data_IF_717160718220
#
_entry.id   IF_717160718220
#
_cell.length_a   1.000
_cell.length_b   1.000
_cell.length_c   1.000
_cell.angle_alpha   90.00
_cell.angle_beta   90.00
_cell.angle_gamma   90.00
#
_symmetry.space_group_name_H-M   'P 1'
#
loop_
_entity.id
_entity.type
_entity.pdbx_description
1 polymer ?
#
# COMPACT_ATOMS: atom_id res chain seq x y z
N UNK A 1 -14.98 33.03 -18.70
CA UNK A 1 -15.11 31.65 -18.74
C UNK A 1 -13.86 30.63 -18.59
N UNK A 2 -13.76 29.97 -17.51
CA UNK A 2 -12.59 29.49 -17.10
C UNK A 2 -12.51 28.23 -17.85
N UNK A 3 -11.55 28.25 -19.00
CA UNK A 3 -11.45 26.76 -19.40
C UNK A 3 -10.41 25.90 -18.34
N UNK A 4 -11.25 25.05 -17.95
CA UNK A 4 -10.70 23.80 -17.53
C UNK A 4 -9.76 23.36 -18.45
N UNK A 5 -8.78 23.40 -18.10
CA UNK A 5 -7.47 22.74 -18.81
C UNK A 5 -7.80 21.18 -18.20
N UNK A 6 -8.15 20.41 -19.50
CA UNK A 6 -8.30 18.84 -19.54
C UNK A 6 -7.07 18.45 -19.09
N UNK A 7 -6.42 18.38 -17.71
CA UNK A 7 -5.12 17.13 -17.51
C UNK A 7 -5.53 15.71 -18.23
N UNK A 8 -4.46 16.03 -19.32
CA UNK A 8 -4.51 14.86 -19.41
C UNK A 8 -4.30 13.54 -18.52
N UNK A 9 -4.59 12.29 -18.66
CA UNK A 9 -4.62 11.51 -17.20
C UNK A 9 -3.39 10.67 -18.10
N UNK A 10 -2.18 11.02 -17.31
CA UNK A 10 -1.26 10.26 -17.65
C UNK A 10 -1.40 8.57 -16.89
N UNK A 11 -0.65 8.05 -17.26
CA UNK A 11 -0.53 6.31 -16.54
C UNK A 11 -0.09 6.75 -15.34
N UNK A 12 -0.46 5.94 -14.44
CA UNK A 12 0.31 5.99 -12.71
C UNK A 12 1.61 6.19 -12.20
N UNK A 13 1.90 5.25 -13.68
CA UNK A 13 3.72 5.16 -13.28
C UNK A 13 4.26 6.14 -14.43
N UNK A 14 3.86 7.04 -15.20
CA UNK A 14 4.41 8.58 -15.19
C UNK A 14 4.31 9.33 -14.85
N UNK A 15 2.97 9.46 -13.56
CA UNK A 15 2.81 9.98 -12.96
C UNK A 15 3.55 10.31 -11.27
N UNK A 16 3.76 8.90 -10.97
CA UNK A 16 5.13 8.47 -10.01
C UNK A 16 6.23 9.17 -10.66
N UNK A 17 6.46 8.76 -11.85
CA UNK A 17 8.04 8.76 -11.94
C UNK A 17 8.72 11.06 -12.10
N UNK A 18 7.23 11.38 -12.05
CA UNK A 18 7.31 12.67 -12.54
C UNK A 18 7.52 13.19 -11.05
N UNK A 19 6.68 12.62 -9.98
CA UNK A 19 6.08 12.93 -8.85
C UNK A 19 7.52 13.05 -7.78
N UNK A 20 8.59 11.38 -8.54
CA UNK A 20 9.89 11.39 -7.67
C UNK A 20 11.53 12.09 -8.42
N UNK A 21 10.89 13.08 -9.51
CA UNK A 21 11.73 14.03 -10.15
C UNK A 21 11.62 15.26 -9.79
N UNK A 22 10.34 15.37 -9.10
CA UNK A 22 9.95 16.50 -8.70
C UNK A 22 10.44 16.85 -6.83
N UNK A 23 10.67 15.60 -6.43
CA UNK A 23 10.78 15.46 -4.94
C UNK A 23 12.21 15.56 -4.91
N UNK A 24 13.31 14.88 -5.99
CA UNK A 24 14.82 15.20 -6.13
C UNK A 24 15.34 16.45 -6.35
N UNK A 25 14.45 16.94 -7.05
CA UNK A 25 14.97 18.95 -7.55
C UNK A 25 14.95 19.39 -6.34
N UNK A 26 13.69 19.19 -5.66
CA UNK A 26 13.71 20.80 -4.52
C UNK A 26 14.02 19.91 -3.50
N UNK A 27 14.47 18.79 -3.32
CA UNK A 27 15.49 18.13 -1.92
C UNK A 27 16.63 18.58 -2.68
N UNK A 28 17.73 18.74 -3.58
CA UNK A 28 18.72 19.48 -3.82
C UNK A 28 18.46 20.69 -3.72
N UNK A 29 17.49 21.26 -4.48
CA UNK A 29 16.87 22.86 -4.45
C UNK A 29 17.07 23.13 -2.02
N UNK A 30 16.35 22.47 -1.86
CA UNK A 30 16.72 22.16 0.01
C UNK A 30 18.24 22.42 0.39
N UNK A 31 18.80 21.92 -0.24
CA UNK A 31 20.20 21.71 0.06
C UNK A 31 20.96 23.06 -0.11
N UNK A 32 20.65 23.34 -1.22
CA UNK A 32 21.63 24.84 -1.94
C UNK A 32 20.78 26.01 -0.78
N UNK A 33 19.89 26.36 -0.99
CA UNK A 33 19.21 27.14 0.29
C UNK A 33 20.07 26.82 1.22
N UNK A 34 20.19 25.51 2.29
CA UNK A 34 20.71 25.37 3.45
C UNK A 34 21.84 25.89 3.31
N UNK A 35 22.70 25.85 2.39
CA UNK A 35 24.57 26.23 2.25
C UNK A 35 23.89 27.78 2.32
N UNK A 36 23.52 28.60 0.97
CA UNK A 36 23.49 30.05 0.89
C UNK A 36 23.13 30.65 2.51
N UNK A 37 22.13 29.93 3.15
CA UNK A 37 21.58 30.48 4.65
C UNK A 37 22.80 30.78 5.27
N UNK A 38 23.92 29.29 5.35
CA UNK A 38 24.76 28.86 6.63
C UNK A 38 25.60 30.51 5.74
N UNK A 39 25.71 30.75 5.00
CA UNK A 39 27.23 31.33 4.46
C UNK A 39 26.58 32.88 4.67
N UNK A 40 25.35 33.56 4.09
CA UNK A 40 24.84 34.49 5.37
C UNK A 40 24.71 34.67 6.74
N UNK A 41 24.09 33.66 7.58
CA UNK A 41 24.53 33.30 8.98
C UNK A 41 26.25 33.66 9.29
N UNK A 42 26.91 33.31 8.74
CA UNK A 42 28.12 33.16 9.22
C UNK A 42 28.83 34.92 8.52
N UNK A 43 28.32 35.41 7.61
CA UNK A 43 28.16 36.84 8.01
C UNK A 43 28.23 37.72 8.79
N UNK A 44 27.00 37.22 10.05
CA UNK A 44 26.77 37.77 10.83
C UNK A 44 24.89 38.36 10.46
N UNK A 45 24.43 38.04 9.32
CA UNK A 45 23.06 39.24 8.30
C UNK A 45 22.39 38.33 9.43
N UNK A 46 21.15 39.46 9.52
CA UNK A 46 19.99 39.08 10.30
C UNK A 46 19.15 39.48 9.41
N UNK A 47 18.17 38.12 9.74
CA UNK A 47 17.20 38.02 8.55
C UNK A 47 15.77 39.31 9.19
N UNK A 48 15.96 40.46 7.53
CA UNK A 48 14.82 41.38 7.62
C UNK A 48 13.71 41.41 7.15
N UNK A 49 12.49 41.50 7.48
CA UNK A 49 10.86 40.82 6.43
C UNK A 49 11.07 42.13 5.63
N UNK A 50 10.64 41.81 4.20
CA UNK A 50 10.43 42.78 3.17
C UNK A 50 9.19 43.78 3.88
N UNK A 51 9.59 45.16 3.55
CA UNK A 51 8.38 46.32 3.93
C UNK A 51 7.07 46.38 2.76
N UNK A 52 7.14 45.10 2.23
CA UNK A 52 6.12 44.67 1.27
C UNK A 52 5.89 43.50 1.49
N UNK A 53 4.32 42.94 2.09
CA UNK A 53 4.05 41.47 2.86
C UNK A 53 5.12 40.92 1.50
N UNK A 54 6.04 39.80 1.91
CA UNK A 54 6.29 38.77 1.09
C UNK A 54 5.24 37.70 0.61
N UNK A 55 5.19 37.09 -1.03
CA UNK A 55 4.62 36.14 -0.94
C UNK A 55 4.34 34.76 0.63
N UNK A 56 3.24 34.44 0.82
CA UNK A 56 2.78 33.34 1.70
C UNK A 56 3.91 32.62 1.42
N UNK A 57 4.51 31.27 2.33
CA UNK A 57 5.27 30.31 2.11
C UNK A 57 4.22 29.23 1.24
N UNK A 58 2.77 29.08 1.57
CA UNK A 58 1.83 28.28 0.85
C UNK A 58 1.97 28.66 -0.51
N UNK A 59 1.70 29.94 -0.77
CA UNK A 59 1.41 30.45 -2.15
C UNK A 59 2.64 30.44 -2.68
N UNK A 60 3.76 30.55 -2.15
CA UNK A 60 4.82 30.00 -2.89
C UNK A 60 5.23 28.62 -2.88
N UNK A 61 4.79 27.44 -2.29
CA UNK A 61 4.80 26.04 -3.06
C UNK A 61 3.63 25.84 -3.59
N UNK A 62 3.15 26.54 -3.70
CA UNK A 62 1.80 26.17 -4.68
C UNK A 62 2.58 26.15 -6.38
N UNK A 63 2.71 27.84 -6.12
CA UNK A 63 3.50 28.42 -7.51
C UNK A 63 4.84 27.37 -8.00
N UNK A 64 5.56 26.70 -6.84
CA UNK A 64 6.87 25.78 -7.11
C UNK A 64 6.09 24.64 -7.63
N UNK A 65 5.08 24.06 -7.21
CA UNK A 65 4.40 23.08 -7.58
C UNK A 65 3.83 22.81 -8.99
N UNK A 66 3.24 24.21 -9.78
CA UNK A 66 2.90 24.52 -10.49
C UNK A 66 3.46 24.77 -11.95
N UNK A 67 4.57 25.22 -11.11
CA UNK A 67 5.72 25.77 -12.28
C UNK A 67 5.37 27.57 -12.72
N UNK A 68 4.75 27.82 -11.98
CA UNK A 68 4.47 29.63 -12.09
C UNK A 68 5.62 30.31 -11.57
N UNK A 69 6.16 31.02 -12.29
CA UNK A 69 7.32 32.34 -11.90
C UNK A 69 6.74 33.40 -10.95
N UNK A 70 7.15 33.77 -9.82
CA UNK A 70 6.69 34.69 -9.00
C UNK A 70 7.73 35.81 -9.85
N UNK A 71 7.02 37.48 -10.13
CA UNK A 71 7.69 38.10 -10.39
C UNK A 71 8.98 38.54 -9.40
N UNK A 72 10.26 38.99 -10.65
CA UNK A 72 11.17 39.39 -9.45
C UNK A 72 10.89 40.51 -9.02
N UNK A 73 11.07 41.28 -8.04
CA UNK A 73 11.45 42.92 -7.41
C UNK A 73 13.05 42.70 -7.13
N UNK A 74 13.13 43.99 -7.25
CA UNK A 74 14.46 44.84 -6.65
C UNK A 74 15.16 43.75 -6.30
N UNK A 75 16.59 44.24 -6.35
CA UNK A 75 17.31 43.44 -5.81
C UNK A 75 17.42 43.60 -4.28
N UNK A 76 17.36 42.57 -3.50
CA UNK A 76 17.39 42.32 -2.36
C UNK A 76 18.64 42.30 -1.29
N UNK A 77 18.12 43.57 -0.22
CA UNK A 77 18.92 43.52 0.53
C UNK A 77 19.82 42.33 1.13
N UNK A 78 20.98 42.11 1.35
CA UNK A 78 21.08 40.47 2.52
C UNK A 78 20.46 40.22 3.67
N UNK A 79 19.49 41.40 4.27
CA UNK A 79 18.66 40.70 5.35
C UNK A 79 17.31 40.35 5.11
N UNK A 80 17.12 41.04 3.29
CA UNK A 80 15.57 40.44 2.84
C UNK A 80 15.89 38.99 1.95
N UNK A 81 17.35 38.90 1.93
CA UNK A 81 17.28 37.84 0.98
C UNK A 81 17.99 36.59 2.30
N UNK A 82 18.25 36.97 3.40
CA UNK A 82 18.10 35.86 4.29
C UNK A 82 16.46 35.31 4.66
N UNK A 83 15.73 36.19 4.77
CA UNK A 83 13.88 35.86 5.07
C UNK A 83 13.64 35.54 3.79
N UNK A 84 13.60 35.65 2.46
CA UNK A 84 13.20 34.75 1.28
C UNK A 84 13.78 33.53 0.87
N UNK A 85 15.45 33.46 1.46
CA UNK A 85 15.46 31.80 1.62
C UNK A 85 15.04 31.00 2.97
N UNK A 86 14.29 31.83 3.98
CA UNK A 86 13.79 30.99 5.41
C UNK A 86 12.34 30.58 4.58
N UNK A 87 11.51 31.55 4.21
CA UNK A 87 10.42 31.43 3.85
C UNK A 87 10.05 30.30 2.33
N UNK A 88 11.37 30.39 1.18
CA UNK A 88 11.99 29.45 0.47
C UNK A 88 11.73 27.81 0.93
N UNK A 89 12.83 27.66 2.01
CA UNK A 89 12.90 26.61 3.05
C UNK A 89 11.36 26.13 3.04
N UNK A 90 10.86 27.04 3.95
CA UNK A 90 9.22 26.68 4.09
C UNK A 90 8.43 26.37 3.22
N UNK A 91 8.63 26.77 2.16
CA UNK A 91 7.59 26.44 0.87
C UNK A 91 8.34 25.14 0.37
N UNK A 92 9.26 24.70 0.55
CA UNK A 92 9.84 23.60 0.22
C UNK A 92 9.07 22.02 0.77
N UNK A 93 9.43 22.65 2.08
CA UNK A 93 9.00 21.64 3.55
C UNK A 93 7.50 20.97 2.97
N UNK A 94 6.89 22.54 2.72
CA UNK A 94 5.39 22.25 2.33
C UNK A 94 4.95 21.19 0.79
N UNK A 95 5.63 21.64 -0.24
CA UNK A 95 5.93 21.19 -1.10
C UNK A 95 6.11 19.26 -1.72
N UNK A 96 6.89 19.21 -0.43
CA UNK A 96 7.61 17.65 -0.36
C UNK A 96 6.52 17.15 0.34
N UNK A 97 5.42 17.92 1.70
CA UNK A 97 4.70 16.70 1.89
C UNK A 97 3.73 16.84 1.23
N UNK A 98 3.39 17.70 0.41
CA UNK A 98 1.77 17.70 -1.03
C UNK A 98 2.11 16.14 -1.65
N UNK A 99 3.95 16.14 -2.23
CA UNK A 99 4.20 15.58 -3.32
C UNK A 99 4.27 13.87 -2.73
N UNK A 100 4.57 13.99 -1.26
CA UNK A 100 4.11 12.44 -0.73
C UNK A 100 2.70 12.01 -0.66
N UNK A 101 1.72 13.26 -0.33
CA UNK A 101 0.24 12.55 -0.55
C UNK A 101 -0.12 12.32 -1.72
N UNK A 102 0.59 12.81 -3.02
CA UNK A 102 0.09 13.00 -4.01
C UNK A 102 0.77 11.28 -4.46
N UNK A 103 2.20 11.57 -4.11
CA UNK A 103 2.37 10.07 -4.33
C UNK A 103 1.75 8.58 -3.58
N UNK A 104 1.36 8.85 -2.35
CA UNK A 104 0.39 8.03 -1.83
C UNK A 104 -0.93 7.58 -2.69
N UNK A 105 -1.83 8.56 -2.78
CA UNK A 105 -2.68 8.87 -3.49
C UNK A 105 -2.60 7.67 -4.84
N UNK A 106 -1.43 8.02 -6.11
CA UNK A 106 -1.28 7.36 -6.83
C UNK A 106 -0.83 6.19 -7.10
N UNK A 107 -0.61 5.45 -5.54
CA UNK A 107 0.19 4.04 -5.49
C UNK A 107 -1.02 3.38 -5.28
N UNK A 108 -1.81 4.00 -4.37
CA UNK A 108 -3.41 3.30 -3.93
C UNK A 108 -4.41 3.37 -5.03
N UNK A 109 -4.65 4.04 -6.09
CA UNK A 109 -4.95 4.19 -7.26
C UNK A 109 -4.48 2.53 -8.18
N UNK A 110 -2.88 2.93 -8.66
CA UNK A 110 -2.59 1.77 -9.22
C UNK A 110 -2.45 0.12 -8.39
N UNK A 111 -2.62 0.03 -7.44
CA UNK A 111 -2.76 -1.02 -6.46
C UNK A 111 -4.51 -1.23 -6.85
N UNK A 112 -5.26 -0.32 -6.71
CA UNK A 112 -6.58 -1.23 -6.65
C UNK A 112 -6.88 -1.55 -8.22
N UNK A 113 -6.49 -0.75 -9.19
CA UNK A 113 -6.25 -0.92 -10.68
C UNK A 113 -5.88 -2.28 -10.95
N UNK A 114 -4.42 -2.66 -10.43
CA UNK A 114 -3.95 -3.96 -10.30
C UNK A 114 -4.94 -4.76 -9.36
N UNK A 115 -5.29 -4.94 -8.36
CA UNK A 115 -6.49 -5.81 -8.09
C UNK A 115 -7.89 -6.23 -8.96
N UNK A 116 -8.17 -5.12 -9.53
CA UNK A 116 -9.36 -5.28 -10.61
C UNK A 116 -9.01 -6.18 -11.48
N UNK A 117 -7.96 -6.02 -11.95
CA UNK A 117 -7.22 -6.70 -13.22
C UNK A 117 -7.51 -8.04 -12.74
N UNK A 118 -6.61 -8.49 -12.27
CA UNK A 118 -6.16 -9.55 -11.32
C UNK A 118 -7.22 -10.39 -10.64
N UNK A 119 -8.39 -9.81 -10.29
CA UNK A 119 -9.34 -10.16 -9.46
C UNK A 119 -10.12 -11.57 -9.83
N UNK A 120 -10.31 -11.74 -10.97
CA UNK A 120 -10.69 -13.05 -11.66
C UNK A 120 -9.80 -14.20 -11.42
N UNK A 121 -8.55 -14.11 -11.58
CA UNK A 121 -7.46 -15.15 -11.42
C UNK A 121 -7.19 -15.26 -9.90
N UNK A 122 -7.53 -14.27 -9.11
CA UNK A 122 -6.81 -14.73 -7.61
C UNK A 122 -8.63 -15.59 -7.17
N UNK A 123 -9.64 -15.01 -7.51
CA UNK A 123 -10.83 -15.99 -7.45
C UNK A 123 -10.80 -17.55 -7.53
N UNK A 124 -10.45 -17.37 -8.63
CA UNK A 124 -10.15 -18.77 -9.49
C UNK A 124 -8.99 -19.61 -8.13
N UNK A 125 -8.42 -18.99 -8.15
CA UNK A 125 -7.20 -19.63 -7.00
C UNK A 125 -7.63 -19.55 -5.99
N UNK A 126 -8.49 -19.10 -5.18
CA UNK A 126 -9.13 -18.87 -3.81
C UNK A 126 -10.37 -20.37 -4.09
N UNK A 127 -10.99 -20.33 -5.31
CA UNK A 127 -11.85 -21.87 -5.34
C UNK A 127 -11.42 -22.76 -5.53
N UNK A 128 -10.01 -23.03 -6.21
CA UNK A 128 -9.87 -24.42 -5.73
C UNK A 128 -8.81 -24.68 -4.95
N UNK A 129 -8.98 -24.19 -4.05
CA UNK A 129 -8.17 -24.13 -2.77
C UNK A 129 -9.25 -24.17 -1.77
N UNK A 130 -10.67 -23.91 -1.84
CA UNK A 130 -11.35 -23.99 -1.09
C UNK A 130 -12.13 -25.76 -1.47
N UNK A 131 -12.23 -26.04 -2.98
CA UNK A 131 -12.44 -27.28 -3.75
C UNK A 131 -11.15 -28.23 -2.85
N UNK A 132 -10.22 -27.90 -2.59
CA UNK A 132 -8.87 -28.80 -2.19
C UNK A 132 -9.08 -29.44 -0.55
N UNK A 133 -9.52 -28.24 -0.10
CA UNK A 133 -10.04 -28.00 1.61
C UNK A 133 -11.08 -28.99 1.63
N UNK A 134 -12.17 -28.85 0.42
CA UNK A 134 -13.73 -29.96 0.75
C UNK A 134 -13.19 -31.58 0.66
N UNK A 135 -12.53 -31.86 -0.43
CA UNK A 135 -11.32 -33.01 -1.05
C UNK A 135 -10.80 -33.49 0.10
N UNK A 136 -9.71 -32.95 1.23
CA UNK A 136 -9.10 -33.01 1.79
C UNK A 136 -10.15 -33.81 3.23
N UNK A 137 -11.44 -32.95 3.23
CA UNK A 137 -12.12 -32.94 4.52
C UNK A 137 -12.63 -34.49 4.36
N UNK A 138 -12.88 -34.90 2.91
CA UNK A 138 -13.63 -36.06 2.76
C UNK A 138 -13.07 -36.92 3.19
N UNK A 139 -11.30 -37.15 2.56
CA UNK A 139 -10.76 -38.17 3.09
C UNK A 139 -10.07 -38.21 4.48
N UNK A 140 -10.21 -37.38 5.17
CA UNK A 140 -10.30 -37.21 6.36
C UNK A 140 -11.02 -38.10 6.89
N UNK A 141 -12.49 -38.32 6.78
CA UNK A 141 -13.52 -38.59 6.64
C UNK A 141 -13.05 -40.01 6.59
N UNK A 142 -13.10 -40.53 5.58
CA UNK A 142 -12.57 -42.04 4.73
C UNK A 142 -11.83 -42.36 6.14
N UNK A 143 -10.83 -42.20 5.94
CA UNK A 143 -9.83 -42.03 6.84
C UNK A 143 -9.90 -42.90 8.27
N UNK A 144 -11.10 -41.62 9.02
CA UNK A 144 -11.11 -42.36 9.97
C UNK A 144 -12.64 -43.49 9.91
N UNK A 145 -13.10 -43.44 8.94
CA UNK A 145 -14.13 -44.53 9.16
C UNK A 145 -12.99 -45.72 8.55
N UNK A 146 -12.27 -45.72 7.98
CA UNK A 146 -11.51 -47.03 7.75
C UNK A 146 -10.35 -47.50 9.18
N UNK A 147 -9.78 -46.52 10.10
CA UNK A 147 -9.73 -46.58 10.98
C UNK A 147 -10.69 -47.56 12.39
N UNK A 148 -12.08 -46.69 12.15
CA UNK A 148 -13.23 -46.95 13.28
C UNK A 148 -13.34 -48.94 12.56
N UNK A 149 -13.34 -49.21 11.42
CA UNK A 149 -13.61 -50.13 11.26
C UNK A 149 -12.80 -51.25 11.33
N UNK A 150 -11.09 -50.75 11.48
CA UNK A 150 -10.38 -51.53 11.30
C UNK A 150 -10.42 -52.04 13.11
N UNK A 151 -10.51 -51.03 13.69
CA UNK A 151 -10.85 -50.98 15.36
C UNK A 151 -11.46 -52.02 15.84
N UNK A 152 -13.15 -52.28 14.89
CA UNK A 152 -14.06 -53.23 15.53
C UNK A 152 -13.54 -54.35 14.93
N UNK A 153 -12.71 -54.77 13.51
CA UNK A 153 -12.03 -56.19 13.67
C UNK A 153 -11.36 -56.73 14.16
N UNK A 154 -10.42 -55.95 14.77
CA UNK A 154 -9.01 -56.12 15.39
C UNK A 154 -9.65 -56.45 16.77
N UNK A 155 -10.42 -55.75 17.59
CA UNK A 155 -10.26 -55.15 19.08
C UNK A 155 -9.39 -54.50 19.70
N UNK A 156 -8.93 -53.46 18.97
CA UNK A 156 -7.88 -52.42 19.34
C UNK A 156 -8.00 -51.65 18.29
N UNK A 157 -7.33 -50.28 18.99
CA UNK A 157 -6.79 -49.23 18.14
C UNK A 157 -5.54 -49.99 16.81
N UNK A 158 -5.83 -49.70 15.29
CA UNK A 158 -4.48 -50.05 14.41
C UNK A 158 -3.37 -49.34 14.76
N UNK A 159 -1.84 -50.00 14.95
CA UNK A 159 -0.74 -49.18 15.49
C UNK A 159 0.39 -49.32 14.15
N UNK A 160 -0.59 -50.31 13.00
CA UNK A 160 1.05 -50.30 11.84
C UNK A 160 0.26 -49.93 10.38
N UNK A 161 -0.57 -48.67 10.54
CA UNK A 161 -1.16 -48.25 9.46
C UNK A 161 0.15 -47.54 8.41
N UNK A 162 0.10 -47.67 7.17
CA UNK A 162 1.45 -47.32 6.40
C UNK A 162 1.03 -46.09 6.48
N UNK A 163 1.83 -44.94 6.87
CA UNK A 163 1.86 -43.03 6.44
C UNK A 163 0.75 -42.79 7.43
N UNK A 164 0.19 -43.36 8.13
CA UNK A 164 -0.59 -42.78 8.87
C UNK A 164 -0.10 -41.83 10.27
N UNK A 165 0.23 -40.79 10.28
CA UNK A 165 0.77 -40.08 10.94
C UNK A 165 0.03 -39.58 12.14
N UNK A 166 -1.33 -40.02 12.25
CA UNK A 166 -2.36 -40.26 13.16
C UNK A 166 -2.80 -41.29 13.91
N UNK A 167 -1.17 -42.35 14.20
CA UNK A 167 -1.88 -43.44 15.33
C UNK A 167 -1.76 -42.96 16.84
N UNK A 168 -3.07 -42.60 16.78
CA UNK A 168 -3.63 -41.96 18.65
C UNK A 168 -4.75 -42.04 18.12
N UNK A 169 -5.52 -41.97 19.48
CA UNK A 169 -6.91 -41.50 20.41
C UNK A 169 -6.92 -40.12 20.18
N UNK A 170 -5.98 -39.24 20.08
CA UNK A 170 -6.31 -37.73 19.97
C UNK A 170 -5.55 -37.41 19.10
N UNK A 171 -5.19 -37.75 18.09
CA UNK A 171 -4.09 -37.09 16.43
C UNK A 171 -5.19 -35.99 16.12
N UNK A 172 -4.15 -35.01 15.50
CA UNK A 172 -4.79 -33.90 14.86
C UNK A 172 -5.34 -34.13 13.80
N UNK A 173 -6.65 -34.22 13.12
CA UNK A 173 -6.89 -34.34 12.00
C UNK A 173 -5.48 -33.40 10.74
N UNK A 174 -5.49 -33.76 9.80
CA UNK A 174 -4.24 -33.65 8.98
C UNK A 174 -4.84 -32.04 8.50
N UNK A 175 -6.10 -31.27 8.69
CA UNK A 175 -6.55 -30.18 8.35
C UNK A 175 -7.48 -29.64 9.96
N UNK A 176 -6.83 -28.92 10.66
CA UNK A 176 -7.62 -27.79 11.89
C UNK A 176 -8.47 -27.28 11.94
N UNK A 177 -8.97 -26.77 12.42
CA UNK A 177 -10.61 -26.34 12.53
C UNK A 177 -10.76 -24.55 12.13
N UNK A 178 -9.64 -24.35 12.03
CA UNK A 178 -9.24 -22.52 11.10
C UNK A 178 -9.58 -23.00 9.81
N UNK A 179 -9.82 -24.15 9.07
CA UNK A 179 -10.03 -24.50 7.55
C UNK A 179 -11.68 -23.78 7.56
N UNK A 180 -12.79 -24.39 8.49
CA UNK A 180 -14.01 -24.28 8.84
C UNK A 180 -14.16 -22.67 8.52
N UNK A 181 -13.24 -21.44 9.60
CA UNK A 181 -13.40 -20.02 9.01
C UNK A 181 -13.03 -19.72 8.08
N UNK A 182 -12.70 -20.88 7.39
CA UNK A 182 -11.81 -20.22 5.54
C UNK A 182 -12.92 -20.55 4.78
N UNK A 183 -13.27 -21.54 5.09
CA UNK A 183 -14.58 -21.76 3.84
C UNK A 183 -15.62 -21.03 4.42
N UNK A 184 -16.22 -20.62 5.46
CA UNK A 184 -17.23 -19.42 5.63
C UNK A 184 -16.74 -18.38 4.82
N UNK A 185 -15.51 -18.15 4.85
CA UNK A 185 -15.08 -16.30 4.41
C UNK A 185 -15.46 -16.63 2.92
N UNK A 186 -14.95 -17.75 2.48
CA UNK A 186 -15.16 -18.09 0.26
C UNK A 186 -16.55 -17.92 0.78
N UNK A 187 -17.73 -18.50 1.38
CA UNK A 187 -19.01 -18.80 1.21
C UNK A 187 -19.49 -16.73 1.22
N UNK A 188 -19.39 -16.27 2.32
CA UNK A 188 -19.20 -14.83 2.11
C UNK A 188 -18.54 -13.82 1.28
N UNK A 189 -17.78 -14.35 0.83
CA UNK A 189 -17.06 -14.07 -0.60
C UNK A 189 -17.79 -14.52 -1.83
N UNK A 190 -18.55 -15.35 -1.75
CA UNK A 190 -19.30 -15.94 -3.18
C UNK A 190 -18.38 -16.97 -4.02
N UNK A 191 -17.62 -17.06 -3.30
CA UNK A 191 -16.23 -17.92 -4.52
C UNK A 191 -16.97 -19.40 -4.58
N UNK A 192 -17.67 -19.88 -3.15
CA UNK A 192 -18.20 -21.30 -3.08
C UNK A 192 -19.69 -21.43 -2.58
N UNK A 193 -20.30 -22.14 -2.41
CA UNK A 193 -22.10 -22.11 -1.75
C UNK A 193 -21.98 -23.06 -0.46
N UNK A 194 -22.76 -22.24 0.28
CA UNK A 194 -22.93 -23.28 0.90
C UNK A 194 -23.49 -25.10 0.94
N UNK A 195 -24.16 -25.38 -0.27
CA UNK A 195 -24.58 -26.23 -1.15
C UNK A 195 -22.93 -27.39 -1.38
N UNK A 196 -21.83 -26.86 -1.70
CA UNK A 196 -21.21 -27.16 -2.13
C UNK A 196 -20.29 -27.42 -1.02
N UNK A 197 -20.35 -27.06 0.72
CA UNK A 197 -19.77 -27.27 1.39
C UNK A 197 -20.78 -28.86 1.99
N UNK A 198 -22.10 -28.61 1.82
CA UNK A 198 -22.93 -29.45 2.67
C UNK A 198 -23.07 -31.10 1.37
N UNK A 199 -22.42 -31.01 0.65
CA UNK A 199 -22.62 -32.33 -0.63
C UNK A 199 -21.04 -32.76 -0.49
N UNK A 200 -20.23 -31.69 -0.21
CA UNK A 200 -18.54 -32.73 0.60
C UNK A 200 -18.35 -33.13 2.07
N UNK A 201 -19.36 -32.82 2.52
CA UNK A 201 -19.62 -32.96 4.35
C UNK A 201 -20.50 -34.32 4.33
N UNK A 202 -21.04 -35.08 3.89
CA UNK A 202 -21.86 -36.23 3.24
C UNK A 202 -20.82 -37.71 2.75
#
# INVERSE_FOLDING_TARGET
MATARAEAKHPPAQDLEAISRKRVAFTDRGKDILAARLELEHQGIRPEERSNSGPDPRDLAASMLDGSALPAARPPTPGEELFSLLVEQQAITIALDELAERENQARRIAAAEALQETAADWLEIVRQRALAVLALRRLNQEAAAFRDRIRRIAGGNPTNLICDFNSGPFAPAIVGDHVYSYLEACVKAGVISRSEINNNAA
#
